data_IF_588776705038
#
_entry.id   IF_588776705038
#
_cell.length_a   1.000
_cell.length_b   1.000
_cell.length_c   1.000
_cell.angle_alpha   90.00
_cell.angle_beta   90.00
_cell.angle_gamma   90.00
#
_symmetry.space_group_name_H-M   'P 1'
#
loop_
_entity.id
_entity.type
_entity.pdbx_description
1 polymer ?
#
# COMPACT_ATOMS: atom_id res chain seq x y z
N UNK A 1 9.03 -43.44 -21.29
CA UNK A 1 9.27 -42.93 -20.02
C UNK A 1 10.31 -41.55 -20.48
N UNK A 2 10.11 -40.22 -20.38
CA UNK A 2 10.45 -39.20 -19.89
C UNK A 2 11.80 -38.83 -21.22
N UNK A 3 11.17 -37.91 -21.94
CA UNK A 3 12.24 -36.37 -22.46
C UNK A 3 11.72 -34.67 -22.45
N UNK A 4 10.54 -35.11 -22.71
CA UNK A 4 9.50 -33.78 -22.85
C UNK A 4 9.43 -33.16 -21.73
N UNK A 5 9.53 -33.68 -20.59
CA UNK A 5 9.23 -32.69 -19.68
C UNK A 5 10.09 -32.00 -18.49
N UNK A 6 11.21 -31.38 -19.47
CA UNK A 6 12.27 -30.89 -18.78
C UNK A 6 12.62 -29.52 -18.64
N UNK A 7 11.77 -29.28 -20.25
CA UNK A 7 11.92 -27.84 -20.70
C UNK A 7 10.59 -26.86 -21.13
N UNK A 8 9.83 -27.13 -19.75
CA UNK A 8 8.68 -25.71 -19.34
C UNK A 8 8.54 -25.21 -18.71
N UNK A 9 9.72 -25.17 -17.76
CA UNK A 9 10.01 -24.90 -16.15
C UNK A 9 11.09 -23.60 -16.26
N UNK A 10 10.97 -23.05 -17.12
CA UNK A 10 12.48 -21.98 -17.85
C UNK A 10 11.51 -21.33 -19.13
N UNK A 11 10.52 -20.84 -18.76
CA UNK A 11 10.20 -19.58 -19.12
C UNK A 11 9.05 -18.80 -18.85
N UNK A 12 9.24 -17.39 -18.65
CA UNK A 12 8.48 -16.19 -18.04
C UNK A 12 7.94 -16.15 -16.53
N UNK A 13 9.17 -15.67 -15.83
CA UNK A 13 9.28 -15.17 -14.74
C UNK A 13 10.73 -13.96 -15.21
N UNK A 14 10.11 -13.93 -16.32
CA UNK A 14 10.54 -12.18 -16.46
C UNK A 14 9.57 -11.31 -16.15
N UNK A 15 9.07 -11.39 -14.70
CA UNK A 15 8.45 -10.42 -14.23
C UNK A 15 9.44 -9.55 -13.91
N UNK A 16 9.35 -8.42 -15.57
CA UNK A 16 9.80 -6.94 -15.77
C UNK A 16 9.85 -6.31 -14.32
N UNK A 17 11.08 -5.97 -14.35
CA UNK A 17 10.91 -4.77 -12.67
C UNK A 17 10.19 -4.02 -12.66
N UNK A 18 9.40 -3.28 -14.07
CA UNK A 18 8.52 -2.48 -13.84
C UNK A 18 7.18 -3.47 -12.94
N UNK A 19 6.98 -4.15 -13.74
CA UNK A 19 5.65 -4.95 -12.73
C UNK A 19 5.06 -4.67 -11.49
N UNK A 20 5.89 -4.29 -10.47
CA UNK A 20 5.94 -3.79 -9.02
C UNK A 20 5.53 -2.72 -8.74
N UNK A 21 6.31 -1.53 -9.11
CA UNK A 21 6.19 -0.55 -9.27
C UNK A 21 5.25 0.24 -10.51
N UNK A 22 4.66 -0.23 -11.06
CA UNK A 22 3.19 0.03 -12.25
C UNK A 22 1.81 -0.48 -11.19
N UNK A 23 2.37 -1.80 -10.78
CA UNK A 23 1.32 -2.17 -9.44
C UNK A 23 1.23 -1.33 -8.75
N UNK A 24 1.95 -0.64 -8.02
CA UNK A 24 1.83 0.76 -6.70
C UNK A 24 1.66 1.77 -7.03
N UNK A 25 2.18 2.55 -8.72
CA UNK A 25 1.51 3.52 -8.99
C UNK A 25 0.33 3.36 -9.27
N UNK A 26 -0.33 2.39 -10.13
CA UNK A 26 -1.77 2.76 -10.45
C UNK A 26 -2.48 2.05 -9.17
N UNK A 27 -2.06 1.81 -7.82
CA UNK A 27 -2.76 1.73 -6.64
C UNK A 27 -2.98 3.60 -6.14
N UNK A 28 -1.66 4.05 -6.21
CA UNK A 28 -1.65 5.35 -5.53
C UNK A 28 -2.32 6.32 -6.52
N UNK A 29 -2.97 6.01 -7.91
CA UNK A 29 -3.73 6.87 -8.27
C UNK A 29 -5.29 6.46 -7.98
N UNK A 30 -5.58 4.99 -8.19
CA UNK A 30 -6.80 5.20 -7.67
C UNK A 30 -7.17 4.71 -6.14
N UNK A 31 -6.27 5.43 -5.42
CA UNK A 31 -6.21 5.65 -3.69
C UNK A 31 -6.84 7.36 -4.44
N UNK A 32 -5.97 8.15 -5.02
CA UNK A 32 -6.15 9.69 -5.04
C UNK A 32 -7.78 9.68 -5.80
N UNK A 33 -8.01 9.09 -7.09
CA UNK A 33 -9.39 9.18 -7.42
C UNK A 33 -10.68 8.55 -6.05
N UNK A 34 -10.08 7.58 -5.21
CA UNK A 34 -11.08 7.74 -4.40
C UNK A 34 -11.35 9.14 -3.02
N UNK A 35 -9.97 9.77 -3.27
CA UNK A 35 -9.82 10.50 -1.94
C UNK A 35 -11.13 11.89 -3.17
N UNK A 36 -10.83 12.25 -3.99
CA UNK A 36 -11.45 13.10 -4.73
C UNK A 36 -12.98 12.63 -5.13
N UNK A 37 -13.19 11.36 -4.98
CA UNK A 37 -14.62 10.67 -5.26
C UNK A 37 -15.50 11.29 -3.80
N UNK A 38 -14.69 10.39 -2.86
CA UNK A 38 -15.25 11.72 -1.29
C UNK A 38 -15.21 12.18 -0.71
N UNK A 39 -14.32 13.63 -1.43
CA UNK A 39 -14.49 15.25 -1.75
C UNK A 39 -15.84 15.46 -1.94
N UNK A 40 -16.31 14.83 -2.85
CA UNK A 40 -17.89 14.95 -3.92
C UNK A 40 -18.78 14.80 -2.85
N UNK A 41 -18.53 13.84 -2.02
CA UNK A 41 -20.16 13.57 -0.92
C UNK A 41 -19.45 14.14 0.52
N UNK A 42 -18.57 14.84 0.91
CA UNK A 42 -18.57 15.40 2.09
C UNK A 42 -19.42 16.66 2.16
N UNK A 43 -19.94 17.47 1.64
CA UNK A 43 -21.04 18.44 1.61
C UNK A 43 -22.61 17.99 1.57
N UNK A 44 -22.63 16.47 1.38
CA UNK A 44 -23.82 15.47 1.53
C UNK A 44 -23.74 14.91 2.47
N UNK A 45 -23.07 14.54 3.65
CA UNK A 45 -23.11 14.00 4.67
C UNK A 45 -24.31 14.82 6.00
N UNK A 46 -24.81 13.75 6.21
CA UNK A 46 -26.17 13.97 7.64
C UNK A 46 -25.52 14.64 8.80
N UNK A 47 -26.42 15.52 9.09
CA UNK A 47 -26.20 16.64 10.52
C UNK A 47 -25.56 14.74 11.70
N UNK A 48 -26.41 14.29 11.07
CA UNK A 48 -26.85 12.97 12.20
C UNK A 48 -25.45 11.86 12.06
N UNK A 49 -24.85 11.83 11.45
CA UNK A 49 -23.57 11.30 11.56
C UNK A 49 -22.34 11.06 12.16
N UNK A 50 -22.05 9.82 12.70
CA UNK A 50 -21.15 10.13 13.57
C UNK A 50 -20.03 11.09 12.84
N UNK A 51 -19.94 12.44 12.91
CA UNK A 51 -18.86 13.66 12.47
C UNK A 51 -17.45 13.47 12.81
N UNK A 52 -17.74 13.19 14.23
CA UNK A 52 -16.55 12.96 15.05
C UNK A 52 -15.72 11.56 14.70
N UNK A 53 -16.05 10.05 14.42
CA UNK A 53 -15.66 9.47 13.94
C UNK A 53 -14.97 9.57 12.54
N UNK A 54 -16.01 10.15 11.81
CA UNK A 54 -15.68 10.78 10.00
C UNK A 54 -14.18 11.47 10.34
N UNK A 55 -14.06 13.04 11.26
CA UNK A 55 -12.41 13.34 11.59
C UNK A 55 -11.75 12.74 11.75
N UNK A 56 -12.16 11.49 12.75
CA UNK A 56 -10.74 11.15 13.26
C UNK A 56 -10.01 9.94 12.51
N UNK A 57 -11.12 9.18 11.18
CA UNK A 57 -10.35 8.57 10.49
C UNK A 57 -9.84 9.29 9.29
N UNK A 58 -10.19 10.63 8.85
CA UNK A 58 -9.73 11.23 7.65
C UNK A 58 -8.25 12.04 8.31
N UNK A 59 -8.38 11.97 9.49
CA UNK A 59 -7.04 12.71 10.13
C UNK A 59 -5.53 11.70 10.03
N UNK A 60 -6.26 10.36 10.62
CA UNK A 60 -5.31 9.26 10.44
C UNK A 60 -4.41 8.92 9.04
N UNK A 61 -5.76 9.40 7.90
CA UNK A 61 -5.64 8.84 6.21
C UNK A 61 -4.97 10.18 5.70
N UNK A 62 -4.78 10.89 6.61
CA UNK A 62 -4.14 12.20 6.24
C UNK A 62 -2.48 12.11 5.85
N UNK A 63 -2.32 10.84 7.18
CA UNK A 63 -0.90 10.83 7.59
C UNK A 63 -0.54 9.45 7.08
N UNK A 64 -1.38 8.19 6.77
CA UNK A 64 -1.36 7.46 5.63
C UNK A 64 -0.84 7.48 4.50
N UNK A 65 -1.52 8.99 3.67
CA UNK A 65 -1.37 8.95 2.83
C UNK A 65 0.44 9.88 2.38
N UNK A 66 0.67 10.66 3.17
CA UNK A 66 1.97 10.89 3.14
C UNK A 66 2.92 10.16 3.20
N UNK A 67 2.96 8.49 3.83
CA UNK A 67 3.60 7.78 4.39
C UNK A 67 3.76 6.72 2.69
N UNK A 68 2.47 6.33 2.25
CA UNK A 68 2.07 5.82 0.83
C UNK A 68 2.72 6.09 -0.11
N UNK A 69 3.15 7.64 -0.31
CA UNK A 69 3.89 8.04 -1.11
C UNK A 69 5.02 8.41 -1.03
N UNK A 70 5.82 8.36 0.07
CA UNK A 70 7.12 8.21 0.30
C UNK A 70 8.08 6.67 0.40
N UNK A 71 6.57 5.60 0.68
CA UNK A 71 6.94 4.25 -0.16
C UNK A 71 6.81 4.05 -0.76
N UNK A 72 5.92 4.64 -2.11
CA UNK A 72 5.89 4.82 -3.81
C UNK A 72 7.27 5.38 -4.26
N UNK A 73 7.65 6.42 -3.53
CA UNK A 73 8.83 7.15 -3.83
C UNK A 73 10.21 6.28 -4.00
N UNK A 74 10.35 5.55 -2.50
CA UNK A 74 11.32 4.17 -2.12
C UNK A 74 11.24 2.87 -2.83
N UNK A 75 10.25 2.67 -3.81
CA UNK A 75 9.95 1.83 -4.59
C UNK A 75 10.65 1.98 -5.69
N UNK A 76 10.24 3.27 -6.47
CA UNK A 76 10.73 3.97 -7.40
C UNK A 76 12.43 4.06 -7.58
N UNK A 77 12.62 4.37 -6.29
CA UNK A 77 14.40 4.55 -6.27
C UNK A 77 14.63 3.20 -5.78
N UNK A 78 14.75 1.94 -5.54
CA UNK A 78 15.07 0.82 -4.99
C UNK A 78 15.16 -0.20 -6.72
N UNK A 79 13.70 0.01 -7.45
CA UNK A 79 14.05 0.17 -8.65
C UNK A 79 14.99 0.56 -9.23
N UNK A 80 15.32 2.20 -9.60
CA UNK A 80 16.24 2.12 -9.79
C UNK A 80 17.33 1.52 -9.25
N UNK A 81 17.95 1.78 -8.50
CA UNK A 81 19.28 1.10 -7.67
C UNK A 81 19.21 0.05 -8.04
N UNK A 82 18.64 -1.28 -8.47
CA UNK A 82 18.59 -2.38 -8.22
C UNK A 82 19.46 -2.67 -9.83
N UNK A 83 19.04 -2.02 -11.02
CA UNK A 83 19.63 -1.66 -12.54
C UNK A 83 20.81 -1.70 -12.35
N UNK A 84 21.30 -0.66 -11.19
CA UNK A 84 22.83 -0.17 -11.18
C UNK A 84 23.67 -1.09 -10.21
N UNK A 85 23.07 -2.03 -9.65
CA UNK A 85 23.86 -2.63 -8.41
C UNK A 85 25.16 -3.30 -8.92
N UNK A 86 26.54 -3.05 -8.23
CA UNK A 86 27.90 -3.59 -7.87
C UNK A 86 27.81 -5.28 -7.84
N UNK A 87 26.68 -5.34 -7.64
CA UNK A 87 26.83 -7.62 -7.35
C UNK A 87 25.28 -7.97 -7.17
N UNK A 88 25.24 -9.35 -6.90
CA UNK A 88 23.70 -9.57 -7.09
C UNK A 88 23.56 -9.25 -5.37
N UNK A 89 24.33 -9.30 -4.66
CA UNK A 89 24.11 -8.86 -3.08
C UNK A 89 23.26 -8.42 -2.94
N UNK A 90 24.02 -6.81 -3.62
CA UNK A 90 23.58 -5.55 -3.33
C UNK A 90 22.24 -5.75 -3.98
N UNK A 91 22.47 -5.66 -5.06
CA UNK A 91 21.04 -6.48 -5.93
C UNK A 91 19.56 -7.05 -5.22
N UNK A 92 20.05 -7.81 -5.12
CA UNK A 92 19.13 -8.92 -3.69
C UNK A 92 18.44 -8.15 -2.60
N UNK A 93 19.63 -7.25 -1.83
CA UNK A 93 18.99 -6.51 -0.74
C UNK A 93 18.15 -5.49 -1.22
N UNK A 94 18.44 -4.59 -2.84
CA UNK A 94 17.43 -3.69 -3.23
C UNK A 94 15.71 -4.11 -3.46
N UNK A 95 16.36 -5.69 -4.05
CA UNK A 95 14.79 -6.25 -4.12
C UNK A 95 14.16 -6.53 -2.97
N UNK A 96 14.93 -6.61 -1.97
CA UNK A 96 13.76 -6.57 -0.20
C UNK A 96 13.38 -5.81 -0.09
N UNK A 97 13.93 -4.37 -0.15
CA UNK A 97 13.54 -3.26 -0.01
C UNK A 97 12.48 -2.59 -0.99
N UNK A 98 12.58 -2.70 -2.01
CA UNK A 98 11.44 -2.88 -2.93
C UNK A 98 10.16 -3.13 -2.48
N UNK A 99 10.80 -4.42 -1.97
CA UNK A 99 9.00 -5.45 -1.80
C UNK A 99 8.41 -4.77 -0.69
N UNK A 100 9.46 -4.47 0.46
CA UNK A 100 9.00 -4.56 2.20
C UNK A 100 8.18 -2.85 1.48
N UNK A 101 8.70 -1.95 1.14
CA UNK A 101 8.21 -0.41 0.60
C UNK A 101 7.21 -0.51 -0.34
N UNK A 102 7.20 -1.76 -1.22
CA UNK A 102 5.39 -1.70 -1.58
C UNK A 102 4.77 -2.40 -0.87
N UNK A 103 4.75 -3.01 -0.05
CA UNK A 103 3.97 -3.46 1.03
C UNK A 103 3.50 -2.11 2.31
N UNK A 104 4.68 -1.34 2.05
CA UNK A 104 4.40 -0.08 3.40
C UNK A 104 3.53 0.71 2.03
N UNK A 105 3.83 1.12 0.95
CA UNK A 105 2.36 1.92 0.24
C UNK A 105 1.27 1.28 -0.18
N UNK A 106 1.00 -0.16 0.06
CA UNK A 106 -0.26 -0.88 -0.07
C UNK A 106 -1.41 -0.60 0.83
N UNK A 107 -0.72 -1.11 2.30
CA UNK A 107 -1.11 -0.91 3.58
C UNK A 107 -1.71 0.47 4.07
N UNK A 108 -0.54 1.82 3.70
CA UNK A 108 -0.97 3.04 3.74
C UNK A 108 -2.26 3.52 3.06
N UNK A 109 -1.98 2.92 1.45
CA UNK A 109 -2.70 3.44 0.34
C UNK A 109 -4.22 2.78 0.71
N UNK A 110 -4.39 1.80 1.42
CA UNK A 110 -5.57 1.43 1.59
C UNK A 110 -6.27 1.47 2.86
N UNK A 111 -5.72 2.26 3.64
CA UNK A 111 -6.21 2.89 4.86
C UNK A 111 -7.12 4.51 4.31
N UNK A 112 -6.21 4.45 3.37
CA UNK A 112 -7.04 6.29 2.74
C UNK A 112 -8.44 5.67 2.00
N UNK A 113 -8.09 4.45 1.31
CA UNK A 113 -9.28 4.05 0.63
C UNK A 113 -10.12 4.14 1.51
N UNK A 114 -10.23 2.65 2.37
CA UNK A 114 -11.46 2.44 3.89
C UNK A 114 -11.97 3.85 4.30
N UNK A 115 -10.85 4.63 4.76
CA UNK A 115 -11.37 6.13 4.87
C UNK A 115 -12.29 7.32 3.97
N UNK A 116 -12.24 7.05 2.72
CA UNK A 116 -12.52 7.56 1.99
C UNK A 116 -14.04 6.52 1.50
N UNK A 117 -14.10 5.39 1.42
CA UNK A 117 -15.10 4.83 1.39
C UNK A 117 -15.81 4.81 2.60
N UNK A 118 -15.58 4.86 4.00
CA UNK A 118 -16.26 5.63 5.14
C UNK A 118 -17.20 6.59 4.73
N UNK A 119 -16.41 7.75 4.40
CA UNK A 119 -17.66 9.23 3.85
C UNK A 119 -18.26 9.21 2.99
N UNK A 120 -18.61 8.52 2.14
CA UNK A 120 -18.75 7.71 0.57
C UNK A 120 -20.26 7.18 1.62
N UNK A 121 -20.02 6.25 2.34
CA UNK A 121 -21.16 5.26 2.89
C UNK A 121 -21.90 6.39 3.82
N UNK A 122 -21.18 7.16 4.28
CA UNK A 122 -21.64 7.86 5.41
C UNK A 122 -22.58 9.16 4.91
N UNK A 123 -22.49 10.15 3.84
CA UNK A 123 -23.12 10.79 3.09
C UNK A 123 -24.21 9.65 2.21
N UNK A 124 -24.23 8.82 1.82
CA UNK A 124 -25.18 7.99 1.33
C UNK A 124 -26.05 7.61 2.30
N UNK A 125 -26.13 7.60 3.20
CA UNK A 125 -26.84 6.99 4.55
C UNK A 125 -26.90 5.49 4.18
N UNK A 126 -25.63 5.14 3.93
CA UNK A 126 -25.77 3.51 4.06
C UNK A 126 -26.17 2.62 5.27
N UNK A 127 -26.24 1.81 4.97
CA UNK A 127 -26.96 0.34 6.44
C UNK A 127 -26.10 0.42 7.24
N UNK A 128 -26.34 0.47 9.03
CA UNK A 128 -25.42 0.41 9.99
C UNK A 128 -24.35 -0.63 9.76
N UNK A 129 -24.48 -2.08 9.23
CA UNK A 129 -23.98 -2.83 9.45
C UNK A 129 -23.00 -2.79 8.10
N UNK A 130 -23.29 -2.03 7.21
CA UNK A 130 -21.75 -1.77 5.82
C UNK A 130 -21.03 -0.81 6.61
N UNK A 131 -21.48 0.52 7.39
CA UNK A 131 -20.47 1.01 8.20
C UNK A 131 -19.77 0.39 8.97
N UNK A 132 -20.32 -0.67 10.14
CA UNK A 132 -19.55 -1.36 10.88
C UNK A 132 -18.78 -2.59 10.01
N UNK A 133 -18.94 -3.06 8.94
CA UNK A 133 -18.37 -3.68 8.13
C UNK A 133 -16.71 -2.83 7.80
N UNK A 134 -16.74 -1.71 7.28
CA UNK A 134 -15.68 -1.34 6.76
C UNK A 134 -15.16 -0.01 8.57
N UNK A 135 -15.93 -0.08 9.43
CA UNK A 135 -14.89 0.17 10.73
C UNK A 135 -13.85 -1.01 11.30
N UNK A 136 -14.61 -2.36 10.91
CA UNK A 136 -13.77 -3.22 11.30
C UNK A 136 -12.73 -3.53 10.33
N UNK A 137 -12.75 -3.43 8.86
CA UNK A 137 -11.75 -3.10 8.25
C UNK A 137 -10.33 -2.25 8.14
N UNK A 138 -11.00 -0.81 8.18
CA UNK A 138 -10.37 0.19 8.89
C UNK A 138 -9.15 -0.75 10.27
N UNK A 139 -9.94 -1.05 11.28
CA UNK A 139 -9.13 -1.86 12.74
C UNK A 139 -8.37 -2.56 12.33
N UNK A 140 -8.74 -3.66 11.21
CA UNK A 140 -7.68 -5.00 10.92
C UNK A 140 -6.58 -3.82 10.02
N UNK A 141 -6.64 -2.99 9.72
CA UNK A 141 -5.69 -2.25 8.90
C UNK A 141 -4.82 -1.64 9.65
N UNK A 142 -5.09 -1.27 10.44
CA UNK A 142 -4.17 -0.70 11.55
C UNK A 142 -3.27 -1.81 11.99
N UNK A 143 -3.81 -3.55 12.27
CA UNK A 143 -2.95 -4.08 12.88
C UNK A 143 -1.97 -4.44 12.06
N UNK A 144 -2.75 -4.43 10.85
CA UNK A 144 -1.43 -4.90 9.48
C UNK A 144 -0.38 -3.69 8.95
N UNK A 145 -0.64 -2.32 9.27
CA UNK A 145 0.41 -1.32 9.01
C UNK A 145 1.37 -1.65 10.32
N UNK A 146 0.93 -1.92 11.46
CA UNK A 146 1.99 -2.25 12.63
C UNK A 146 3.13 -3.14 12.28
N UNK A 147 2.29 -4.70 11.66
CA UNK A 147 3.15 -5.46 11.32
C UNK A 147 3.93 -5.00 10.17
N UNK A 148 3.80 -3.78 8.74
CA UNK A 148 4.62 -3.86 7.95
C UNK A 148 5.74 -2.95 8.04
N UNK A 149 5.19 -1.98 9.66
CA UNK A 149 6.21 -0.97 9.65
C UNK A 149 7.31 -1.82 10.35
N UNK A 150 6.81 -2.42 11.25
CA UNK A 150 7.94 -3.57 12.19
C UNK A 150 9.41 -4.16 10.83
N UNK A 151 8.29 -4.79 10.21
CA UNK A 151 9.20 -5.59 8.73
C UNK A 151 9.87 -4.84 7.98
N UNK A 152 9.52 -3.26 8.00
CA UNK A 152 10.08 -2.39 6.87
C UNK A 152 11.68 -2.03 7.63
N UNK A 153 11.11 -1.78 9.02
CA UNK A 153 12.49 -1.22 9.60
C UNK A 153 13.10 -2.55 9.95
N UNK A 154 12.78 -3.66 10.33
CA UNK A 154 14.06 -5.22 10.62
C UNK A 154 14.44 -5.29 9.10
N UNK A 155 14.32 -4.81 8.40
CA UNK A 155 14.84 -4.92 6.89
C UNK A 155 15.88 -4.59 6.69
N UNK A 156 15.50 -3.02 6.67
CA UNK A 156 16.14 -1.70 6.98
C UNK A 156 17.47 -2.00 7.74
N UNK A 157 17.47 -2.64 8.88
CA UNK A 157 18.40 -2.71 9.91
C UNK A 157 19.02 -3.98 9.26
N UNK A 158 18.72 -4.75 8.98
CA UNK A 158 19.45 -5.97 8.77
C UNK A 158 20.11 -5.74 7.70
N UNK A 159 19.85 -4.92 6.54
CA UNK A 159 20.27 -4.52 5.30
C UNK A 159 21.75 -3.59 5.53
N UNK A 160 21.16 -2.42 6.39
CA UNK A 160 22.04 -1.39 7.21
C UNK A 160 23.45 -2.06 7.82
N UNK A 161 23.10 -3.23 8.49
CA UNK A 161 24.64 -4.07 9.02
C UNK A 161 25.27 -4.50 8.17
N UNK A 162 25.14 -5.19 7.11
CA UNK A 162 26.03 -5.85 6.57
C UNK A 162 26.97 -4.83 5.40
N UNK A 163 26.81 -3.30 5.30
CA UNK A 163 27.67 -2.10 4.86
C UNK A 163 28.51 -1.19 5.89
N UNK A 164 27.90 -1.83 6.94
CA UNK A 164 28.75 -0.86 8.46
C UNK A 164 30.04 -1.55 8.66
#
# INVERSE_FOLDING_TARGET
>A
MNLIMKWLVVGCVAVSCNVFADSINDLIDGTRESIIRAESYVSEISDDADMGYIVSILSSASLDWDVALKAQEAVSLCLEKKGDAPSAEVQADYEKLEKVSAQSAEVHANSVRLAAAYVQLSAQQAQENLLADVRIAIEENEKIKQLVSDNVEYTKRKIASKYK
#
